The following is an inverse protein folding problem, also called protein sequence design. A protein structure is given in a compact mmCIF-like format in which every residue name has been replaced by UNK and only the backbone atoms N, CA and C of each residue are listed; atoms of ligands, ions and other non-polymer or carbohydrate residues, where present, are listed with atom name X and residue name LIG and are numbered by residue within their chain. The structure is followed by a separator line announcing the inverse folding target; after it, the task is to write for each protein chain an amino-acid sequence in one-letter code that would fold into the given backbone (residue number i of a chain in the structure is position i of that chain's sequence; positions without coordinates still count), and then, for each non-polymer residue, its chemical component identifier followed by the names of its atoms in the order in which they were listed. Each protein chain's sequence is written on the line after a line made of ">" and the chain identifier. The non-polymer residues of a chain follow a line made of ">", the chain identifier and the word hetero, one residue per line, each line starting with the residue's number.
data_IF_526192684566
#
_entry.id   IF_526192684566
#
_cell.length_a   1.000
_cell.length_b   1.000
_cell.length_c   1.000
_cell.angle_alpha   90.00
_cell.angle_beta   90.00
_cell.angle_gamma   90.00
#
_symmetry.space_group_name_H-M   'P 1'
#
loop_
_entity.id
_entity.type
_entity.pdbx_description
1 polymer ?
2 non-polymer ?
3 non-polymer ?
#
# COMPACT_ATOMS: atom_id res chain seq x y z
N UNK A 9 -29.28 21.18 10.29
CA UNK A 9 -28.22 20.65 9.45
C UNK A 9 -28.62 20.57 7.98
N UNK A 10 -27.62 20.55 7.11
CA UNK A 10 -27.82 20.48 5.67
C UNK A 10 -27.07 19.28 5.12
N UNK A 11 -27.78 18.44 4.35
CA UNK A 11 -27.14 17.30 3.74
C UNK A 11 -26.18 17.74 2.65
N UNK A 12 -25.08 17.00 2.44
CA UNK A 12 -24.11 17.40 1.44
C UNK A 12 -24.72 17.32 0.04
N UNK A 13 -24.21 18.11 -0.91
CA UNK A 13 -24.76 18.09 -2.28
C UNK A 13 -24.86 16.68 -2.83
N UNK A 14 -26.08 16.20 -3.03
CA UNK A 14 -26.34 14.80 -3.33
C UNK A 14 -26.46 14.60 -4.83
N UNK A 15 -25.63 13.71 -5.36
CA UNK A 15 -25.72 13.38 -6.78
C UNK A 15 -26.99 12.56 -7.03
N UNK A 16 -27.45 12.60 -8.28
CA UNK A 16 -28.69 11.94 -8.67
C UNK A 16 -28.39 10.76 -9.58
N UNK A 17 -28.90 9.58 -9.20
CA UNK A 17 -28.66 8.31 -9.87
C UNK A 17 -29.88 7.88 -10.65
N UNK A 18 -29.75 7.60 -11.95
CA UNK A 18 -30.88 7.02 -12.70
C UNK A 18 -31.37 5.70 -12.14
N UNK A 19 -30.45 4.86 -11.65
CA UNK A 19 -30.80 3.55 -11.11
C UNK A 19 -31.12 3.70 -9.63
N UNK A 20 -32.23 3.12 -9.16
CA UNK A 20 -32.61 3.32 -7.74
C UNK A 20 -31.63 2.72 -6.75
N UNK A 21 -31.23 1.46 -6.95
CA UNK A 21 -30.41 0.74 -5.96
C UNK A 21 -28.94 0.68 -6.35
N UNK A 22 -28.64 0.17 -7.54
CA UNK A 22 -27.23 -0.01 -7.93
C UNK A 22 -26.51 1.32 -8.01
N UNK A 23 -27.15 2.34 -8.56
CA UNK A 23 -26.55 3.67 -8.54
C UNK A 23 -25.49 3.83 -9.62
N UNK A 24 -24.33 4.35 -9.22
CA UNK A 24 -23.23 4.60 -10.14
C UNK A 24 -22.14 3.53 -10.05
N UNK A 25 -22.53 2.28 -9.75
CA UNK A 25 -21.55 1.22 -9.60
C UNK A 25 -20.78 0.97 -10.89
N UNK A 26 -21.50 0.91 -12.01
CA UNK A 26 -20.85 0.65 -13.30
C UNK A 26 -19.91 1.80 -13.66
N UNK A 27 -20.34 3.04 -13.46
CA UNK A 27 -19.50 4.18 -13.78
C UNK A 27 -18.25 4.21 -12.90
N UNK A 28 -18.41 3.93 -11.61
CA UNK A 28 -17.26 3.92 -10.71
C UNK A 28 -16.30 2.79 -11.05
N UNK A 29 -16.82 1.63 -11.45
CA UNK A 29 -15.95 0.56 -11.89
C UNK A 29 -15.23 0.90 -13.19
N UNK A 30 -15.91 1.62 -14.09
CA UNK A 30 -15.31 1.94 -15.38
C UNK A 30 -14.20 2.97 -15.24
N UNK A 31 -14.45 4.04 -14.49
CA UNK A 31 -13.47 5.12 -14.33
C UNK A 31 -13.71 5.85 -13.02
N UNK A 32 -13.21 5.30 -11.91
CA UNK A 32 -13.47 5.95 -10.61
C UNK A 32 -12.79 7.30 -10.48
N UNK A 33 -11.54 7.44 -10.90
CA UNK A 33 -10.83 8.71 -10.74
C UNK A 33 -11.49 9.80 -11.57
N UNK A 34 -11.79 9.50 -12.83
CA UNK A 34 -12.45 10.49 -13.68
C UNK A 34 -13.85 10.82 -13.18
N UNK A 35 -14.58 9.81 -12.71
CA UNK A 35 -15.92 10.05 -12.20
C UNK A 35 -15.87 10.97 -10.99
N UNK A 36 -14.94 10.70 -10.07
CA UNK A 36 -14.77 11.57 -8.90
C UNK A 36 -14.35 12.97 -9.31
N UNK A 37 -13.47 13.08 -10.29
CA UNK A 37 -13.00 14.40 -10.72
C UNK A 37 -14.14 15.24 -11.28
N UNK A 38 -14.90 14.67 -12.21
CA UNK A 38 -16.01 15.44 -12.78
C UNK A 38 -17.10 15.70 -11.76
N UNK A 39 -17.35 14.76 -10.85
CA UNK A 39 -18.31 15.01 -9.79
C UNK A 39 -17.85 16.16 -8.89
N UNK A 40 -16.54 16.24 -8.63
CA UNK A 40 -16.01 17.37 -7.87
C UNK A 40 -16.24 18.68 -8.62
N UNK A 41 -15.89 18.72 -9.90
CA UNK A 41 -16.09 19.93 -10.68
C UNK A 41 -17.56 20.36 -10.70
N UNK A 42 -18.48 19.40 -10.68
CA UNK A 42 -19.89 19.71 -10.84
C UNK A 42 -20.61 20.01 -9.52
N UNK A 43 -20.20 19.38 -8.41
CA UNK A 43 -20.94 19.51 -7.16
C UNK A 43 -20.05 19.90 -5.98
N UNK A 44 -18.88 20.47 -6.22
CA UNK A 44 -18.03 20.91 -5.14
C UNK A 44 -17.28 19.76 -4.49
N UNK A 45 -16.75 20.00 -3.28
CA UNK A 45 -15.89 19.02 -2.63
C UNK A 45 -16.59 17.94 -1.81
N UNK A 46 -17.88 18.07 -1.53
CA UNK A 46 -18.54 17.17 -0.60
C UNK A 46 -19.66 16.40 -1.30
N UNK A 47 -19.46 16.11 -2.59
CA UNK A 47 -20.48 15.39 -3.34
C UNK A 47 -20.64 13.97 -2.81
N UNK A 48 -21.90 13.52 -2.75
CA UNK A 48 -22.24 12.20 -2.24
C UNK A 48 -22.58 11.26 -3.39
N UNK A 49 -22.70 9.98 -3.06
CA UNK A 49 -22.93 8.91 -4.01
C UNK A 49 -24.21 8.17 -3.67
N UNK A 50 -24.48 7.10 -4.43
CA UNK A 50 -25.43 6.06 -4.03
C UNK A 50 -24.95 4.79 -4.73
N UNK A 51 -24.23 3.94 -3.99
CA UNK A 51 -23.63 2.74 -4.56
C UNK A 51 -24.04 1.54 -3.73
N UNK A 52 -24.90 0.69 -4.31
CA UNK A 52 -25.30 -0.59 -3.72
C UNK A 52 -25.88 -0.33 -2.33
N UNK A 53 -26.85 0.57 -2.26
CA UNK A 53 -27.54 0.81 -1.00
C UNK A 53 -26.76 1.59 0.03
N UNK A 54 -25.60 2.15 -0.33
CA UNK A 54 -24.79 2.93 0.61
C UNK A 54 -24.49 4.29 0.02
N UNK A 55 -24.43 5.30 0.90
CA UNK A 55 -24.15 6.67 0.50
C UNK A 55 -22.66 6.95 0.71
N UNK A 56 -21.92 7.07 -0.38
CA UNK A 56 -20.47 7.25 -0.32
C UNK A 56 -20.17 8.75 -0.34
N UNK A 57 -20.15 9.36 0.85
CA UNK A 57 -19.95 10.80 0.98
C UNK A 57 -18.46 11.09 0.84
N UNK A 58 -18.02 11.29 -0.40
CA UNK A 58 -16.61 11.56 -0.65
C UNK A 58 -16.24 12.98 -0.23
N UNK A 59 -15.01 13.13 0.24
CA UNK A 59 -14.46 14.43 0.63
C UNK A 59 -13.19 14.65 -0.18
N UNK A 60 -13.28 15.52 -1.19
CA UNK A 60 -12.16 15.86 -2.04
C UNK A 60 -11.60 17.22 -1.66
N UNK A 61 -10.28 17.35 -1.76
CA UNK A 61 -9.61 18.57 -1.35
C UNK A 61 -9.10 18.49 0.08
N UNK A 62 -8.12 19.35 0.38
CA UNK A 62 -7.51 19.34 1.70
C UNK A 62 -8.51 19.70 2.78
N UNK A 63 -9.31 20.74 2.55
CA UNK A 63 -10.26 21.18 3.58
C UNK A 63 -11.28 20.11 3.89
N UNK A 64 -11.79 19.43 2.87
CA UNK A 64 -12.77 18.37 3.10
C UNK A 64 -12.14 17.14 3.72
N UNK A 65 -10.94 16.77 3.26
CA UNK A 65 -10.29 15.56 3.76
C UNK A 65 -9.73 15.74 5.17
N UNK A 66 -9.61 16.98 5.64
CA UNK A 66 -9.13 17.21 7.00
C UNK A 66 -10.01 16.53 8.03
N UNK A 67 -11.33 16.48 7.79
CA UNK A 67 -12.23 15.81 8.71
C UNK A 67 -11.86 14.34 8.86
N UNK A 68 -11.66 13.64 7.74
CA UNK A 68 -11.33 12.22 7.81
C UNK A 68 -9.93 12.00 8.39
N UNK A 69 -8.98 12.88 8.06
CA UNK A 69 -7.61 12.68 8.52
C UNK A 69 -7.39 13.13 9.95
N UNK A 70 -8.32 13.86 10.55
CA UNK A 70 -8.24 14.23 11.96
C UNK A 70 -9.33 13.62 12.81
N UNK A 71 -10.21 12.81 12.22
CA UNK A 71 -11.33 12.24 12.97
C UNK A 71 -10.85 11.17 13.93
N UNK A 72 -11.69 10.88 14.91
CA UNK A 72 -11.45 9.84 15.90
C UNK A 72 -12.25 8.60 15.56
N UNK A 73 -11.78 7.45 16.05
CA UNK A 73 -12.46 6.19 15.78
C UNK A 73 -13.85 6.16 16.41
N UNK A 74 -14.09 6.95 17.47
CA UNK A 74 -15.42 7.07 18.01
C UNK A 74 -16.38 7.79 17.07
N UNK A 75 -15.85 8.56 16.13
CA UNK A 75 -16.66 9.29 15.16
C UNK A 75 -16.65 8.63 13.78
N UNK A 76 -15.47 8.39 13.21
CA UNK A 76 -15.32 7.72 11.92
C UNK A 76 -14.74 6.33 12.19
N UNK A 77 -15.61 5.33 12.19
CA UNK A 77 -15.24 3.97 12.55
C UNK A 77 -14.77 3.22 11.31
N UNK A 78 -13.49 2.86 11.28
CA UNK A 78 -12.96 2.07 10.17
C UNK A 78 -13.36 0.60 10.28
N UNK A 79 -13.58 0.12 11.51
CA UNK A 79 -13.90 -1.29 11.69
C UNK A 79 -15.22 -1.65 11.02
N UNK A 80 -16.24 -0.80 11.15
CA UNK A 80 -17.53 -1.12 10.57
C UNK A 80 -17.48 -1.21 9.04
N UNK A 81 -16.42 -0.71 8.42
CA UNK A 81 -16.22 -0.84 6.98
C UNK A 81 -15.34 -2.03 6.64
N UNK A 82 -14.26 -2.24 7.40
CA UNK A 82 -13.21 -3.16 6.99
C UNK A 82 -13.20 -4.50 7.73
N UNK A 83 -14.06 -4.69 8.72
CA UNK A 83 -13.98 -5.89 9.55
C UNK A 83 -14.37 -7.13 8.76
N UNK A 84 -15.51 -7.07 8.06
CA UNK A 84 -16.00 -8.23 7.34
C UNK A 84 -15.04 -8.68 6.25
N UNK A 85 -14.12 -7.82 5.82
CA UNK A 85 -13.13 -8.21 4.83
C UNK A 85 -11.81 -8.63 5.48
N UNK A 86 -11.35 -7.94 6.52
CA UNK A 86 -10.03 -8.20 7.07
C UNK A 86 -10.02 -9.32 8.11
N UNK A 87 -11.09 -9.51 8.88
CA UNK A 87 -11.09 -10.56 9.89
C UNK A 87 -10.92 -11.96 9.29
N UNK A 88 -11.71 -12.39 8.29
CA UNK A 88 -11.52 -13.76 7.80
C UNK A 88 -10.15 -14.04 7.20
N UNK A 89 -9.52 -13.03 6.61
CA UNK A 89 -8.24 -13.24 5.93
C UNK A 89 -7.06 -13.09 6.88
N UNK A 90 -7.12 -12.13 7.82
CA UNK A 90 -6.02 -11.92 8.75
C UNK A 90 -6.12 -12.84 9.96
N UNK A 91 -7.25 -12.83 10.65
CA UNK A 91 -7.43 -13.65 11.83
C UNK A 91 -8.41 -13.01 12.78
N UNK A 92 -8.67 -13.71 13.87
CA UNK A 92 -9.56 -13.24 14.92
C UNK A 92 -8.74 -12.72 16.09
N UNK A 93 -9.15 -11.58 16.64
CA UNK A 93 -8.41 -10.94 17.70
C UNK A 93 -7.25 -10.09 17.23
N UNK A 94 -7.14 -9.84 15.93
CA UNK A 94 -6.06 -9.05 15.37
C UNK A 94 -6.64 -8.13 14.30
N UNK A 95 -5.85 -7.13 13.90
CA UNK A 95 -6.19 -6.20 12.83
C UNK A 95 -7.43 -5.42 13.23
N UNK A 96 -8.53 -5.47 12.48
CA UNK A 96 -9.71 -4.68 12.78
C UNK A 96 -10.72 -5.40 13.65
N UNK A 97 -10.43 -6.63 14.08
CA UNK A 97 -11.39 -7.37 14.89
C UNK A 97 -11.51 -6.78 16.29
N UNK A 98 -10.39 -6.36 16.88
CA UNK A 98 -10.36 -5.89 18.25
C UNK A 98 -10.97 -4.48 18.34
N UNK A 99 -11.40 -4.04 19.51
CA UNK A 99 -11.82 -2.65 19.68
C UNK A 99 -10.68 -1.69 19.35
N UNK A 100 -11.02 -0.40 19.29
CA UNK A 100 -10.07 0.61 18.85
C UNK A 100 -8.88 0.81 19.80
N UNK A 101 -9.03 0.71 21.14
CA UNK A 101 -7.82 0.84 21.98
C UNK A 101 -6.87 -0.33 21.80
N UNK A 102 -7.39 -1.55 21.71
CA UNK A 102 -6.55 -2.70 21.44
C UNK A 102 -5.91 -2.57 20.07
N UNK A 103 -6.65 -2.03 19.10
CA UNK A 103 -6.09 -1.81 17.77
C UNK A 103 -4.93 -0.83 17.82
N UNK A 104 -5.08 0.26 18.58
CA UNK A 104 -3.99 1.22 18.73
C UNK A 104 -2.78 0.58 19.41
N UNK A 105 -3.03 -0.26 20.42
CA UNK A 105 -1.93 -0.95 21.09
C UNK A 105 -1.20 -1.88 20.12
N UNK A 106 -1.94 -2.60 19.30
CA UNK A 106 -1.33 -3.47 18.30
C UNK A 106 -0.54 -2.66 17.29
N UNK A 107 -1.08 -1.52 16.86
CA UNK A 107 -0.40 -0.68 15.89
C UNK A 107 0.92 -0.15 16.45
N UNK A 108 0.93 0.32 17.70
CA UNK A 108 2.18 0.82 18.26
C UNK A 108 3.17 -0.31 18.52
N UNK A 109 2.67 -1.50 18.91
CA UNK A 109 3.57 -2.63 19.06
C UNK A 109 4.23 -3.01 17.74
N UNK A 110 3.47 -2.97 16.65
CA UNK A 110 4.04 -3.24 15.34
C UNK A 110 5.02 -2.16 14.93
N UNK A 111 4.69 -0.89 15.17
CA UNK A 111 5.58 0.21 14.79
C UNK A 111 6.87 0.17 15.59
N UNK A 112 6.84 -0.41 16.80
CA UNK A 112 8.06 -0.51 17.59
C UNK A 112 9.11 -1.37 16.89
N UNK A 113 8.68 -2.45 16.24
CA UNK A 113 9.64 -3.33 15.58
C UNK A 113 10.33 -2.67 14.40
N UNK A 114 9.58 -1.96 13.57
CA UNK A 114 10.13 -1.32 12.37
C UNK A 114 10.91 -0.08 12.80
N UNK A 115 12.19 -0.25 13.07
CA UNK A 115 13.05 0.83 13.53
C UNK A 115 14.31 0.88 12.67
N UNK A 116 15.17 1.86 12.98
CA UNK A 116 16.38 2.08 12.21
C UNK A 116 17.31 0.88 12.33
N UNK A 117 17.39 0.28 13.52
CA UNK A 117 18.26 -0.87 13.72
C UNK A 117 17.86 -2.03 12.82
N UNK A 118 16.55 -2.30 12.71
CA UNK A 118 16.10 -3.36 11.82
C UNK A 118 16.27 -2.96 10.35
N UNK A 119 16.06 -1.68 10.03
CA UNK A 119 16.21 -1.25 8.65
C UNK A 119 17.65 -1.36 8.16
N UNK A 120 18.62 -1.19 9.06
CA UNK A 120 20.02 -1.29 8.66
C UNK A 120 20.35 -2.67 8.13
N UNK A 121 19.67 -3.70 8.60
CA UNK A 121 19.83 -5.04 8.06
C UNK A 121 18.84 -5.33 6.92
N UNK A 122 17.66 -4.71 6.98
CA UNK A 122 16.68 -4.89 5.91
C UNK A 122 17.24 -4.41 4.58
N UNK A 123 18.00 -3.32 4.59
CA UNK A 123 18.58 -2.81 3.34
C UNK A 123 19.46 -3.88 2.69
N UNK A 124 20.37 -4.47 3.47
CA UNK A 124 21.26 -5.48 2.92
C UNK A 124 20.49 -6.73 2.50
N UNK A 125 19.48 -7.13 3.28
CA UNK A 125 18.71 -8.31 2.94
C UNK A 125 17.99 -8.11 1.62
N UNK A 126 17.34 -6.95 1.44
CA UNK A 126 16.61 -6.68 0.22
C UNK A 126 17.55 -6.56 -0.96
N UNK A 127 18.71 -5.93 -0.77
CA UNK A 127 19.68 -5.82 -1.86
C UNK A 127 20.16 -7.20 -2.30
N UNK A 128 20.48 -8.06 -1.35
CA UNK A 128 20.92 -9.41 -1.70
C UNK A 128 19.82 -10.17 -2.43
N UNK A 129 18.59 -10.08 -1.93
CA UNK A 129 17.50 -10.83 -2.53
C UNK A 129 17.20 -10.34 -3.95
N UNK A 130 17.21 -9.03 -4.18
CA UNK A 130 16.94 -8.54 -5.52
C UNK A 130 18.08 -8.85 -6.47
N UNK A 131 19.33 -8.78 -6.00
CA UNK A 131 20.45 -9.12 -6.84
C UNK A 131 20.42 -10.60 -7.23
N UNK A 132 19.99 -11.46 -6.31
CA UNK A 132 19.89 -12.88 -6.64
C UNK A 132 18.69 -13.16 -7.53
N UNK A 133 17.57 -12.48 -7.32
CA UNK A 133 16.35 -12.78 -8.04
C UNK A 133 16.40 -12.27 -9.48
N UNK A 134 17.00 -11.10 -9.71
CA UNK A 134 17.04 -10.55 -11.06
C UNK A 134 18.16 -11.13 -11.90
N UNK A 135 18.72 -12.27 -11.51
CA UNK A 135 19.69 -12.96 -12.37
C UNK A 135 18.98 -13.67 -13.52
N UNK A 136 17.72 -14.04 -13.34
CA UNK A 136 16.99 -14.80 -14.35
C UNK A 136 16.52 -13.94 -15.52
N UNK A 137 16.55 -12.61 -15.38
CA UNK A 137 16.08 -11.75 -16.47
C UNK A 137 17.07 -11.69 -17.63
N UNK A 138 18.29 -12.17 -17.44
CA UNK A 138 19.25 -12.20 -18.52
C UNK A 138 19.80 -10.82 -18.86
N UNK A 139 20.51 -10.78 -19.99
CA UNK A 139 21.11 -9.52 -20.44
C UNK A 139 20.06 -8.56 -20.98
N UNK A 140 19.10 -9.08 -21.74
CA UNK A 140 18.09 -8.22 -22.35
C UNK A 140 16.84 -9.05 -22.65
N UNK A 141 15.75 -8.35 -22.93
CA UNK A 141 14.50 -8.98 -23.27
C UNK A 141 13.34 -8.19 -22.68
N UNK A 142 12.18 -8.83 -22.67
CA UNK A 142 10.97 -8.25 -22.11
C UNK A 142 10.37 -9.18 -21.07
N UNK A 143 9.80 -8.60 -20.02
CA UNK A 143 9.24 -9.38 -18.92
C UNK A 143 8.03 -8.65 -18.36
N UNK A 144 7.23 -9.39 -17.61
CA UNK A 144 6.08 -8.80 -16.91
C UNK A 144 6.59 -8.14 -15.64
N UNK A 145 6.63 -6.80 -15.65
CA UNK A 145 7.24 -6.06 -14.55
C UNK A 145 6.45 -6.28 -13.26
N UNK A 146 5.12 -6.20 -13.35
CA UNK A 146 4.30 -6.24 -12.14
C UNK A 146 4.44 -7.57 -11.42
N UNK A 147 4.40 -8.68 -12.15
CA UNK A 147 4.48 -9.99 -11.51
C UNK A 147 5.87 -10.25 -10.95
N UNK A 148 6.91 -9.90 -11.70
CA UNK A 148 8.27 -10.10 -11.21
C UNK A 148 8.52 -9.27 -9.97
N UNK A 149 8.07 -8.01 -9.97
CA UNK A 149 8.24 -7.16 -8.80
C UNK A 149 7.41 -7.67 -7.62
N UNK A 150 6.22 -8.20 -7.87
CA UNK A 150 5.43 -8.78 -6.79
C UNK A 150 6.14 -9.97 -6.17
N UNK A 151 6.73 -10.83 -7.01
CA UNK A 151 7.44 -12.00 -6.50
C UNK A 151 8.67 -11.57 -5.69
N UNK A 152 9.42 -10.61 -6.21
CA UNK A 152 10.57 -10.07 -5.48
C UNK A 152 10.14 -9.46 -4.16
N UNK A 153 9.05 -8.70 -4.16
CA UNK A 153 8.63 -8.00 -2.96
C UNK A 153 8.09 -8.98 -1.93
N UNK A 154 7.42 -10.04 -2.35
CA UNK A 154 6.96 -11.02 -1.37
C UNK A 154 8.16 -11.73 -0.74
N UNK A 155 9.18 -12.06 -1.55
CA UNK A 155 10.39 -12.64 -0.96
C UNK A 155 11.03 -11.69 0.04
N UNK A 156 11.24 -10.43 -0.35
CA UNK A 156 11.93 -9.49 0.51
C UNK A 156 11.15 -9.20 1.78
N UNK A 157 9.83 -9.01 1.65
CA UNK A 157 8.99 -8.76 2.81
C UNK A 157 9.01 -9.94 3.76
N UNK A 158 8.91 -11.17 3.24
CA UNK A 158 9.00 -12.33 4.11
C UNK A 158 10.34 -12.35 4.84
N UNK A 159 11.43 -12.24 4.09
CA UNK A 159 12.76 -12.35 4.68
C UNK A 159 12.99 -11.29 5.75
N UNK A 160 12.52 -10.06 5.50
CA UNK A 160 12.75 -8.98 6.44
C UNK A 160 11.84 -9.09 7.67
N UNK A 161 10.54 -9.22 7.44
CA UNK A 161 9.60 -9.18 8.55
C UNK A 161 9.57 -10.50 9.31
N UNK A 162 9.19 -11.59 8.63
CA UNK A 162 8.90 -12.83 9.35
C UNK A 162 10.16 -13.51 9.84
N UNK A 163 11.27 -13.35 9.12
CA UNK A 163 12.54 -13.92 9.52
C UNK A 163 13.01 -15.01 8.58
N UNK A 164 14.26 -15.42 8.81
CA UNK A 164 14.88 -16.44 7.97
C UNK A 164 14.15 -17.77 8.06
N UNK A 165 13.59 -18.10 9.22
CA UNK A 165 12.89 -19.37 9.37
C UNK A 165 11.69 -19.45 8.44
N UNK A 166 10.89 -18.38 8.38
CA UNK A 166 9.75 -18.36 7.47
C UNK A 166 10.22 -18.25 6.02
N UNK A 167 11.23 -17.42 5.75
CA UNK A 167 11.66 -17.20 4.38
C UNK A 167 12.20 -18.48 3.76
N UNK A 168 12.98 -19.25 4.51
CA UNK A 168 13.52 -20.51 3.98
C UNK A 168 12.40 -21.47 3.61
N UNK A 169 11.32 -21.49 4.41
CA UNK A 169 10.19 -22.36 4.12
C UNK A 169 9.35 -21.86 2.94
N UNK A 170 9.62 -20.66 2.44
CA UNK A 170 8.82 -20.10 1.35
C UNK A 170 9.11 -20.84 0.05
N UNK A 171 8.05 -21.28 -0.63
CA UNK A 171 8.16 -21.91 -1.94
C UNK A 171 7.02 -21.44 -2.83
N UNK A 172 6.89 -22.04 -4.02
CA UNK A 172 5.83 -21.65 -4.94
C UNK A 172 4.45 -21.94 -4.36
N UNK A 173 4.31 -23.04 -3.63
CA UNK A 173 3.02 -23.38 -3.05
C UNK A 173 2.55 -22.32 -2.05
N UNK A 174 3.44 -21.89 -1.16
CA UNK A 174 3.04 -20.88 -0.18
C UNK A 174 2.94 -19.50 -0.82
N UNK A 175 3.71 -19.25 -1.89
CA UNK A 175 3.52 -18.00 -2.63
C UNK A 175 2.14 -17.94 -3.26
N UNK A 176 1.69 -19.06 -3.85
CA UNK A 176 0.32 -19.13 -4.35
C UNK A 176 -0.68 -19.03 -3.23
N UNK A 177 -0.35 -19.55 -2.04
CA UNK A 177 -1.23 -19.40 -0.89
C UNK A 177 -1.38 -17.93 -0.50
N UNK A 178 -0.29 -17.18 -0.51
CA UNK A 178 -0.35 -15.75 -0.23
C UNK A 178 -1.15 -15.01 -1.30
N UNK A 179 -0.97 -15.37 -2.56
CA UNK A 179 -1.76 -14.78 -3.63
C UNK A 179 -3.24 -15.06 -3.43
N UNK A 180 -3.58 -16.29 -3.04
CA UNK A 180 -4.97 -16.64 -2.76
C UNK A 180 -5.52 -15.86 -1.58
N UNK A 181 -4.71 -15.68 -0.52
CA UNK A 181 -5.13 -14.88 0.61
C UNK A 181 -5.44 -13.45 0.17
N UNK A 182 -4.57 -12.87 -0.67
CA UNK A 182 -4.86 -11.56 -1.23
C UNK A 182 -6.07 -11.59 -2.14
N UNK A 183 -6.42 -12.75 -2.70
CA UNK A 183 -7.62 -12.88 -3.49
C UNK A 183 -8.90 -12.71 -2.71
N UNK A 184 -8.82 -12.80 -1.38
CA UNK A 184 -9.99 -12.53 -0.56
C UNK A 184 -10.47 -11.10 -0.68
N UNK A 185 -9.56 -10.16 -0.93
CA UNK A 185 -9.91 -8.77 -1.16
C UNK A 185 -10.33 -8.63 -2.61
N UNK A 186 -11.64 -8.67 -2.85
CA UNK A 186 -12.19 -8.52 -4.19
C UNK A 186 -13.62 -8.01 -4.06
N UNK A 187 -14.32 -7.95 -5.20
CA UNK A 187 -15.69 -7.45 -5.19
C UNK A 187 -16.59 -8.30 -4.31
N UNK A 188 -16.46 -9.63 -4.42
CA UNK A 188 -17.31 -10.54 -3.65
C UNK A 188 -17.23 -10.25 -2.16
N UNK A 189 -16.07 -9.79 -1.68
CA UNK A 189 -15.92 -9.48 -0.27
C UNK A 189 -16.89 -8.39 0.16
N UNK A 190 -17.04 -7.34 -0.65
CA UNK A 190 -18.00 -6.29 -0.35
C UNK A 190 -19.43 -6.72 -0.64
N UNK A 191 -19.73 -7.01 -1.93
CA UNK A 191 -21.12 -7.25 -2.29
C UNK A 191 -21.66 -8.54 -1.67
N UNK A 192 -20.96 -9.64 -1.84
CA UNK A 192 -21.62 -10.83 -1.34
C UNK A 192 -21.26 -11.09 0.12
N UNK A 193 -22.18 -11.66 0.89
CA UNK A 193 -21.95 -11.82 2.33
C UNK A 193 -21.07 -13.03 2.63
N UNK A 194 -20.70 -13.13 3.91
CA UNK A 194 -19.93 -14.25 4.40
C UNK A 194 -20.80 -15.45 4.73
N UNK A 195 -21.78 -15.71 3.88
CA UNK A 195 -22.70 -16.84 4.03
C UNK A 195 -22.56 -17.87 2.92
N UNK A 196 -22.36 -17.42 1.70
CA UNK A 196 -22.25 -18.33 0.55
C UNK A 196 -20.90 -19.03 0.57
N UNK A 197 -20.85 -20.35 0.43
CA UNK A 197 -19.55 -21.06 0.31
C UNK A 197 -18.99 -20.95 -1.11
N UNK A 198 -18.74 -19.71 -1.50
CA UNK A 198 -18.16 -19.46 -2.83
C UNK A 198 -16.82 -20.17 -2.82
N UNK A 199 -16.27 -20.68 -3.94
CA UNK A 199 -14.95 -21.31 -3.98
C UNK A 199 -13.82 -20.33 -3.68
N UNK A 200 -13.97 -19.07 -4.06
CA UNK A 200 -12.99 -18.05 -3.65
C UNK A 200 -12.98 -17.88 -2.14
N UNK A 201 -14.16 -17.85 -1.51
CA UNK A 201 -14.23 -17.72 -0.06
C UNK A 201 -13.57 -18.90 0.64
N UNK A 202 -13.86 -20.12 0.19
CA UNK A 202 -13.26 -21.30 0.80
C UNK A 202 -11.77 -21.41 0.51
N UNK A 203 -11.32 -20.95 -0.66
CA UNK A 203 -9.89 -20.89 -0.93
C UNK A 203 -9.21 -19.95 0.05
N UNK A 204 -9.79 -18.77 0.26
CA UNK A 204 -9.20 -17.82 1.22
C UNK A 204 -9.18 -18.39 2.62
N UNK A 205 -10.27 -19.06 3.03
CA UNK A 205 -10.32 -19.63 4.37
C UNK A 205 -9.27 -20.71 4.55
N UNK A 206 -9.16 -21.62 3.57
CA UNK A 206 -8.16 -22.69 3.65
C UNK A 206 -6.75 -22.11 3.67
N UNK A 207 -6.50 -21.10 2.85
CA UNK A 207 -5.19 -20.45 2.83
C UNK A 207 -4.87 -19.84 4.20
N UNK A 208 -5.86 -19.18 4.81
CA UNK A 208 -5.62 -18.58 6.11
C UNK A 208 -5.31 -19.64 7.16
N UNK A 209 -6.06 -20.76 7.17
CA UNK A 209 -5.78 -21.80 8.14
C UNK A 209 -4.40 -22.40 7.93
N UNK A 210 -4.02 -22.70 6.69
CA UNK A 210 -2.72 -23.29 6.43
C UNK A 210 -1.59 -22.33 6.80
N UNK A 211 -1.75 -21.04 6.47
CA UNK A 211 -0.73 -20.05 6.78
C UNK A 211 -0.58 -19.90 8.28
N UNK A 212 -1.71 -19.86 9.01
CA UNK A 212 -1.61 -19.76 10.46
C UNK A 212 -1.00 -21.00 11.07
N UNK A 213 -1.23 -22.18 10.49
CA UNK A 213 -0.62 -23.39 11.03
C UNK A 213 0.90 -23.38 10.84
N UNK A 214 1.36 -23.09 9.62
CA UNK A 214 2.81 -23.04 9.40
C UNK A 214 3.44 -21.94 10.23
N UNK A 215 2.71 -20.84 10.41
CA UNK A 215 3.24 -19.73 11.22
C UNK A 215 3.29 -20.11 12.69
N UNK A 216 2.33 -20.91 13.17
CA UNK A 216 2.40 -21.42 14.53
C UNK A 216 3.63 -22.30 14.72
N UNK A 217 3.90 -23.17 13.75
CA UNK A 217 5.08 -24.01 13.83
C UNK A 217 6.35 -23.17 13.86
N UNK A 218 6.43 -22.15 12.99
CA UNK A 218 7.60 -21.28 12.97
C UNK A 218 7.75 -20.51 14.27
N UNK A 219 6.64 -20.02 14.82
CA UNK A 219 6.69 -19.26 16.07
C UNK A 219 7.17 -20.16 17.21
N UNK A 220 6.67 -21.39 17.27
CA UNK A 220 7.13 -22.32 18.30
C UNK A 220 8.62 -22.60 18.15
N UNK A 221 9.08 -22.81 16.92
CA UNK A 221 10.51 -23.05 16.71
C UNK A 221 11.35 -21.87 17.15
N UNK A 222 10.93 -20.65 16.78
CA UNK A 222 11.69 -19.47 17.18
C UNK A 222 11.69 -19.28 18.68
N UNK A 223 10.54 -19.52 19.33
CA UNK A 223 10.46 -19.39 20.77
C UNK A 223 11.37 -20.41 21.46
N UNK A 224 11.41 -21.63 20.95
CA UNK A 224 12.30 -22.65 21.51
C UNK A 224 13.75 -22.44 21.13
N UNK A 225 14.04 -21.57 20.16
CA UNK A 225 15.41 -21.33 19.75
C UNK A 225 16.21 -20.69 20.89
N UNK A 226 17.40 -21.25 21.15
CA UNK A 226 18.26 -20.71 22.21
C UNK A 226 18.93 -19.41 21.79
N UNK A 227 19.41 -19.35 20.55
CA UNK A 227 20.12 -18.17 20.08
C UNK A 227 19.16 -16.98 19.95
N UNK A 228 19.66 -15.79 20.30
CA UNK A 228 18.87 -14.57 20.27
C UNK A 228 19.16 -13.81 18.98
N UNK A 229 18.12 -13.55 18.20
CA UNK A 229 18.23 -12.81 16.95
C UNK A 229 17.16 -11.73 16.93
N UNK A 230 17.55 -10.51 16.57
CA UNK A 230 16.64 -9.37 16.54
C UNK A 230 15.90 -9.34 15.20
N UNK A 231 14.58 -9.36 15.27
CA UNK A 231 13.73 -9.36 14.08
C UNK A 231 12.37 -8.80 14.47
N UNK A 232 11.50 -8.64 13.46
CA UNK A 232 10.13 -8.20 13.75
C UNK A 232 9.41 -9.24 14.59
N UNK A 233 9.58 -10.52 14.25
CA UNK A 233 8.92 -11.58 15.02
C UNK A 233 9.43 -11.62 16.45
N UNK A 234 10.75 -11.52 16.65
CA UNK A 234 11.31 -11.53 17.99
C UNK A 234 10.85 -10.32 18.79
N UNK A 235 10.81 -9.14 18.15
CA UNK A 235 10.35 -7.94 18.84
C UNK A 235 8.89 -8.09 19.25
N UNK A 236 8.06 -8.63 18.36
CA UNK A 236 6.65 -8.84 18.70
C UNK A 236 6.51 -9.82 19.86
N UNK A 237 7.30 -10.90 19.84
CA UNK A 237 7.18 -11.89 20.91
C UNK A 237 7.63 -11.32 22.25
N UNK A 238 8.75 -10.60 22.27
CA UNK A 238 9.24 -10.02 23.51
C UNK A 238 8.29 -8.94 24.02
N UNK A 239 7.78 -8.09 23.13
CA UNK A 239 6.88 -7.03 23.54
C UNK A 239 5.55 -7.59 24.00
N UNK A 240 5.00 -7.00 25.06
CA UNK A 240 3.72 -7.40 25.62
C UNK A 240 2.71 -6.28 25.44
N UNK A 241 1.48 -6.54 25.88
CA UNK A 241 0.44 -5.53 25.83
C UNK A 241 0.74 -4.43 26.84
N UNK A 242 0.01 -3.32 26.71
CA UNK A 242 0.15 -2.22 27.67
C UNK A 242 -0.26 -2.67 29.07
N UNK A 243 -1.34 -3.44 29.17
CA UNK A 243 -1.75 -3.96 30.46
C UNK A 243 -0.69 -4.91 31.04
N UNK A 244 -0.11 -5.76 30.20
CA UNK A 244 0.93 -6.65 30.64
C UNK A 244 0.76 -8.08 30.16
N UNK A 245 -0.32 -8.35 29.43
CA UNK A 245 -0.56 -9.70 28.93
C UNK A 245 0.43 -10.03 27.82
N UNK A 246 1.14 -11.15 27.92
CA UNK A 246 2.03 -11.55 26.82
C UNK A 246 1.24 -11.78 25.54
N UNK A 247 1.86 -11.43 24.41
CA UNK A 247 1.20 -11.59 23.12
C UNK A 247 1.05 -13.07 22.80
N UNK A 248 -0.17 -13.48 22.47
CA UNK A 248 -0.42 -14.87 22.12
C UNK A 248 0.11 -15.17 20.71
N UNK A 249 0.36 -16.45 20.46
CA UNK A 249 0.89 -16.87 19.16
C UNK A 249 -0.13 -16.58 18.05
N UNK A 250 -1.41 -16.78 18.33
CA UNK A 250 -2.44 -16.45 17.34
C UNK A 250 -2.41 -14.97 17.00
N UNK A 251 -2.31 -14.11 18.02
CA UNK A 251 -2.26 -12.67 17.78
C UNK A 251 -1.02 -12.30 16.99
N UNK A 252 0.14 -12.90 17.32
CA UNK A 252 1.37 -12.58 16.61
C UNK A 252 1.26 -13.00 15.15
N UNK A 253 0.72 -14.19 14.90
CA UNK A 253 0.51 -14.62 13.53
C UNK A 253 -0.40 -13.66 12.78
N UNK A 254 -1.49 -13.24 13.41
CA UNK A 254 -2.35 -12.27 12.77
C UNK A 254 -1.63 -10.97 12.44
N UNK A 255 -0.82 -10.48 13.38
CA UNK A 255 -0.05 -9.26 13.15
C UNK A 255 0.82 -9.39 11.92
N UNK A 256 1.56 -10.51 11.83
CA UNK A 256 2.56 -10.61 10.77
C UNK A 256 1.93 -10.90 9.40
N UNK A 257 0.91 -11.76 9.35
CA UNK A 257 0.20 -11.96 8.09
C UNK A 257 -0.66 -10.77 7.71
N UNK A 258 -0.89 -9.83 8.63
CA UNK A 258 -1.47 -8.57 8.23
C UNK A 258 -0.42 -7.65 7.66
N UNK A 259 0.73 -7.58 8.33
CA UNK A 259 1.82 -6.71 7.90
C UNK A 259 2.26 -7.06 6.48
N UNK A 260 2.59 -8.33 6.23
CA UNK A 260 3.12 -8.70 4.93
C UNK A 260 2.05 -8.59 3.83
N UNK A 261 0.83 -9.04 4.12
CA UNK A 261 -0.22 -8.99 3.12
C UNK A 261 -0.63 -7.55 2.81
N UNK A 262 -0.22 -6.62 3.67
CA UNK A 262 -0.66 -5.22 3.45
C UNK A 262 0.38 -4.45 2.68
N UNK A 263 1.56 -5.03 2.52
CA UNK A 263 2.65 -4.34 1.81
C UNK A 263 3.07 -5.08 0.57
N UNK A 264 2.52 -6.26 0.31
CA UNK A 264 2.97 -7.07 -0.85
C UNK A 264 2.39 -6.42 -2.08
N UNK A 265 1.11 -6.06 -2.08
CA UNK A 265 0.49 -5.54 -3.34
C UNK A 265 0.39 -4.02 -3.38
N UNK A 266 0.60 -3.34 -2.26
CA UNK A 266 0.59 -1.86 -2.26
C UNK A 266 2.01 -1.38 -2.53
N UNK A 267 2.96 -2.30 -2.64
CA UNK A 267 4.36 -1.92 -2.90
C UNK A 267 4.79 -2.47 -4.27
N UNK A 268 4.18 -3.55 -4.75
CA UNK A 268 4.53 -4.05 -6.07
C UNK A 268 4.04 -3.11 -7.16
N UNK A 269 2.79 -2.64 -7.05
CA UNK A 269 2.25 -1.76 -8.07
C UNK A 269 2.97 -0.41 -8.10
N UNK A 270 3.33 0.12 -6.92
CA UNK A 270 4.09 1.36 -6.88
C UNK A 270 5.45 1.20 -7.54
N UNK A 271 6.13 0.08 -7.27
CA UNK A 271 7.42 -0.17 -7.89
C UNK A 271 7.28 -0.28 -9.41
N UNK A 272 6.26 -1.00 -9.88
CA UNK A 272 6.07 -1.13 -11.32
C UNK A 272 5.75 0.22 -11.96
N UNK A 273 4.92 1.03 -11.30
CA UNK A 273 4.57 2.34 -11.83
C UNK A 273 5.79 3.24 -11.93
N UNK A 274 6.63 3.23 -10.89
CA UNK A 274 7.85 4.03 -10.95
C UNK A 274 8.78 3.52 -12.04
N UNK A 275 8.82 2.20 -12.24
CA UNK A 275 9.64 1.67 -13.32
C UNK A 275 9.19 2.14 -14.68
N UNK A 276 7.88 2.13 -14.92
CA UNK A 276 7.37 2.59 -16.21
C UNK A 276 7.55 4.09 -16.37
N UNK A 277 7.36 4.86 -15.30
CA UNK A 277 7.59 6.30 -15.39
C UNK A 277 9.05 6.61 -15.70
N UNK A 278 9.98 5.89 -15.06
CA UNK A 278 11.39 6.10 -15.33
C UNK A 278 11.77 5.62 -16.73
N UNK A 279 11.12 4.57 -17.23
CA UNK A 279 11.35 4.14 -18.61
C UNK A 279 10.89 5.21 -19.59
N UNK A 280 9.73 5.81 -19.35
CA UNK A 280 9.26 6.89 -20.22
C UNK A 280 10.18 8.09 -20.14
N UNK A 281 10.66 8.42 -18.94
CA UNK A 281 11.60 9.53 -18.75
C UNK A 281 13.03 8.96 -18.73
N UNK A 282 13.57 8.76 -19.93
CA UNK A 282 14.91 8.18 -20.04
C UNK A 282 15.96 9.12 -19.47
N UNK A 283 15.79 10.43 -19.66
CA UNK A 283 16.72 11.39 -19.07
C UNK A 283 16.68 11.30 -17.54
N UNK A 284 15.48 11.18 -16.97
CA UNK A 284 15.37 11.04 -15.51
C UNK A 284 16.01 9.75 -15.04
N UNK A 285 15.83 8.66 -15.79
CA UNK A 285 16.48 7.41 -15.43
C UNK A 285 18.00 7.54 -15.47
N UNK A 286 18.52 8.23 -16.49
CA UNK A 286 19.95 8.47 -16.57
C UNK A 286 20.44 9.30 -15.39
N UNK A 287 19.67 10.32 -15.00
CA UNK A 287 20.04 11.12 -13.84
C UNK A 287 20.03 10.28 -12.57
N UNK A 288 19.04 9.40 -12.41
CA UNK A 288 19.00 8.53 -11.24
C UNK A 288 20.20 7.60 -11.20
N UNK A 289 20.56 7.01 -12.35
CA UNK A 289 21.73 6.14 -12.37
C UNK A 289 23.01 6.93 -12.09
N UNK A 290 23.09 8.17 -12.59
CA UNK A 290 24.24 9.00 -12.28
C UNK A 290 24.33 9.27 -10.79
N UNK A 291 23.19 9.50 -10.15
CA UNK A 291 23.17 9.65 -8.70
C UNK A 291 23.67 8.39 -8.00
N UNK A 292 23.18 7.23 -8.46
CA UNK A 292 23.65 5.96 -7.89
C UNK A 292 25.16 5.81 -8.06
N UNK A 293 25.70 6.34 -9.15
CA UNK A 293 27.14 6.23 -9.39
C UNK A 293 27.92 7.21 -8.52
N UNK A 294 27.38 8.39 -8.26
CA UNK A 294 28.16 9.46 -7.64
C UNK A 294 28.00 9.55 -6.12
N UNK A 295 26.78 9.38 -5.60
CA UNK A 295 26.59 9.61 -4.17
C UNK A 295 26.74 8.35 -3.34
N UNK A 296 26.39 7.19 -3.90
CA UNK A 296 26.62 5.94 -3.18
C UNK A 296 28.08 5.52 -3.25
N UNK A 297 28.74 5.80 -4.36
CA UNK A 297 30.11 5.40 -4.57
C UNK A 297 30.39 5.05 -6.02
N UNK A 298 31.57 5.42 -6.52
CA UNK A 298 31.91 5.15 -7.92
C UNK A 298 32.00 3.66 -8.18
N UNK A 299 32.51 2.89 -7.21
CA UNK A 299 32.59 1.44 -7.34
C UNK A 299 31.26 0.75 -7.11
N UNK A 300 30.21 1.50 -6.75
CA UNK A 300 28.88 0.98 -6.47
C UNK A 300 28.93 -0.06 -5.36
N UNK A 301 29.20 0.35 -4.13
CA UNK A 301 29.23 -0.60 -3.01
C UNK A 301 27.82 -0.97 -2.58
N UNK A 302 27.66 -2.04 -1.81
CA UNK A 302 26.32 -2.39 -1.31
C UNK A 302 25.72 -1.27 -0.49
N UNK A 303 24.41 -1.09 -0.63
CA UNK A 303 23.73 0.01 0.03
C UNK A 303 23.63 -0.22 1.54
N UNK A 304 23.39 0.86 2.26
CA UNK A 304 23.10 0.81 3.69
C UNK A 304 22.13 1.94 4.01
N UNK A 305 21.51 1.85 5.19
CA UNK A 305 20.52 2.85 5.58
C UNK A 305 21.12 4.25 5.59
N UNK A 306 22.41 4.38 5.92
CA UNK A 306 23.05 5.68 5.88
C UNK A 306 23.07 6.24 4.45
N UNK A 307 23.37 5.40 3.48
CA UNK A 307 23.38 5.84 2.09
C UNK A 307 21.97 6.02 1.53
N UNK A 308 20.97 5.41 2.16
CA UNK A 308 19.60 5.58 1.68
C UNK A 308 19.16 7.04 1.71
N UNK A 309 19.49 7.75 2.79
CA UNK A 309 19.11 9.15 2.90
C UNK A 309 19.78 10.02 1.85
N UNK A 310 20.84 9.53 1.21
CA UNK A 310 21.56 10.30 0.20
C UNK A 310 20.90 10.23 -1.18
N UNK A 311 19.86 9.41 -1.35
CA UNK A 311 19.21 9.25 -2.64
C UNK A 311 17.97 10.14 -2.72
N UNK A 312 18.22 11.45 -2.68
CA UNK A 312 17.12 12.41 -2.69
C UNK A 312 16.35 12.37 -3.99
N UNK A 313 17.06 12.21 -5.13
CA UNK A 313 16.37 12.16 -6.41
C UNK A 313 15.49 10.91 -6.51
N UNK A 314 15.98 9.77 -6.05
CA UNK A 314 15.15 8.57 -6.06
C UNK A 314 13.97 8.72 -5.11
N UNK A 315 14.18 9.38 -3.97
CA UNK A 315 13.07 9.65 -3.06
C UNK A 315 12.01 10.50 -3.72
N UNK A 316 12.44 11.53 -4.47
CA UNK A 316 11.49 12.37 -5.20
C UNK A 316 10.76 11.57 -6.27
N UNK A 317 11.47 10.68 -6.95
CA UNK A 317 10.82 9.84 -7.96
C UNK A 317 9.76 8.94 -7.35
N UNK A 318 10.08 8.34 -6.19
CA UNK A 318 9.08 7.50 -5.51
C UNK A 318 7.90 8.35 -5.06
N UNK A 319 8.17 9.56 -4.56
CA UNK A 319 7.09 10.44 -4.12
C UNK A 319 6.18 10.81 -5.27
N UNK A 320 6.75 11.11 -6.43
CA UNK A 320 5.93 11.45 -7.59
C UNK A 320 5.15 10.25 -8.10
N UNK A 321 5.76 9.06 -8.06
CA UNK A 321 5.06 7.84 -8.44
C UNK A 321 3.86 7.61 -7.53
N UNK A 322 4.05 7.79 -6.22
CA UNK A 322 2.94 7.62 -5.29
C UNK A 322 1.87 8.70 -5.49
N UNK A 323 2.30 9.91 -5.85
CA UNK A 323 1.34 10.98 -6.09
C UNK A 323 0.47 10.67 -7.30
N UNK A 324 1.09 10.26 -8.40
CA UNK A 324 0.35 10.02 -9.63
C UNK A 324 -0.50 8.75 -9.53
N UNK A 325 0.09 7.67 -9.03
CA UNK A 325 -0.56 6.35 -9.01
C UNK A 325 -0.49 5.78 -7.61
N UNK A 326 -1.32 6.24 -6.69
CA UNK A 326 -1.34 5.70 -5.33
C UNK A 326 -1.92 4.30 -5.33
N UNK A 327 -1.35 3.39 -4.53
CA UNK A 327 -1.94 2.05 -4.41
C UNK A 327 -3.33 2.09 -3.81
N UNK A 328 -3.45 2.71 -2.63
CA UNK A 328 -4.73 2.83 -1.94
C UNK A 328 -5.38 4.11 -2.44
N UNK A 329 -6.34 3.98 -3.36
CA UNK A 329 -7.01 5.13 -3.94
C UNK A 329 -8.18 5.62 -3.10
N UNK A 330 -8.61 4.86 -2.10
CA UNK A 330 -9.76 5.22 -1.28
C UNK A 330 -9.54 4.70 0.13
N UNK A 331 -9.68 5.58 1.11
CA UNK A 331 -9.65 5.21 2.52
C UNK A 331 -11.03 5.46 3.10
N UNK A 332 -11.80 4.39 3.28
CA UNK A 332 -13.18 4.49 3.71
C UNK A 332 -13.28 4.64 5.23
N UNK A 333 -14.38 5.23 5.68
CA UNK A 333 -14.71 5.33 7.09
C UNK A 333 -16.23 5.23 7.21
N UNK A 334 -16.69 4.82 8.39
CA UNK A 334 -18.13 4.72 8.66
C UNK A 334 -18.53 5.79 9.66
N UNK A 335 -19.37 6.71 9.23
CA UNK A 335 -19.88 7.73 10.13
C UNK A 335 -20.85 7.12 11.14
N UNK A 336 -20.72 7.52 12.40
CA UNK A 336 -21.61 7.07 13.45
C UNK A 336 -22.15 8.19 14.31
N UNK A 337 -21.59 9.40 14.22
CA UNK A 337 -22.09 10.60 14.86
C UNK A 337 -22.15 11.71 13.82
N UNK A 338 -23.08 12.65 13.95
CA UNK A 338 -23.15 13.74 12.97
C UNK A 338 -21.89 14.59 12.97
N UNK A 339 -21.34 14.80 11.78
CA UNK A 339 -20.14 15.61 11.60
C UNK A 339 -20.40 16.67 10.55
N UNK A 340 -19.69 17.79 10.66
CA UNK A 340 -19.85 18.91 9.75
C UNK A 340 -18.52 19.22 9.07
N UNK A 341 -18.52 19.23 7.74
CA UNK A 341 -17.38 19.66 6.96
C UNK A 341 -17.87 20.51 5.79
N UNK A 342 -17.20 21.64 5.56
CA UNK A 342 -17.57 22.59 4.52
C UNK A 342 -19.02 23.06 4.67
N UNK A 343 -19.52 23.06 5.90
CA UNK A 343 -20.88 23.46 6.18
C UNK A 343 -21.94 22.43 5.92
N UNK A 344 -21.58 21.23 5.46
CA UNK A 344 -22.52 20.18 5.15
C UNK A 344 -22.42 19.09 6.21
N UNK A 345 -23.54 18.78 6.85
CA UNK A 345 -23.57 17.77 7.91
C UNK A 345 -23.76 16.39 7.30
N UNK A 346 -22.89 15.46 7.69
CA UNK A 346 -22.96 14.07 7.24
C UNK A 346 -23.67 13.27 8.32
N UNK A 347 -24.90 12.78 8.09
CA UNK A 347 -25.57 11.99 9.12
C UNK A 347 -24.91 10.64 9.28
N UNK A 348 -25.04 10.01 10.45
CA UNK A 348 -24.46 8.68 10.63
C UNK A 348 -25.05 7.67 9.65
N UNK A 349 -24.21 6.72 9.23
CA UNK A 349 -24.59 5.71 8.28
C UNK A 349 -24.00 5.90 6.90
N UNK A 350 -23.53 7.10 6.59
CA UNK A 350 -22.88 7.35 5.30
C UNK A 350 -21.45 6.88 5.35
N UNK A 351 -21.02 6.16 4.31
CA UNK A 351 -19.64 5.70 4.21
C UNK A 351 -18.77 6.88 3.80
N UNK A 352 -18.31 7.64 4.80
CA UNK A 352 -17.43 8.77 4.53
C UNK A 352 -16.16 8.27 3.86
N UNK A 353 -15.79 8.91 2.77
CA UNK A 353 -14.69 8.44 1.93
C UNK A 353 -13.63 9.53 1.82
N UNK A 354 -12.54 9.17 1.14
CA UNK A 354 -11.50 10.13 0.77
C UNK A 354 -10.68 9.47 -0.32
N UNK A 355 -10.18 10.28 -1.25
CA UNK A 355 -9.47 9.75 -2.40
C UNK A 355 -8.02 10.25 -2.41
N UNK A 356 -7.07 9.47 -1.89
CA UNK A 356 -5.66 9.84 -2.00
C UNK A 356 -5.12 9.84 -3.42
N UNK A 357 -5.96 9.58 -4.42
CA UNK A 357 -5.55 9.72 -5.82
C UNK A 357 -6.03 11.04 -6.42
N UNK A 358 -7.32 11.37 -6.25
CA UNK A 358 -7.82 12.64 -6.73
C UNK A 358 -7.25 13.80 -5.92
N UNK A 359 -6.97 13.57 -4.63
CA UNK A 359 -6.44 14.65 -3.80
C UNK A 359 -5.08 15.15 -4.26
N UNK A 360 -4.37 14.36 -5.08
CA UNK A 360 -3.03 14.71 -5.50
C UNK A 360 -2.91 15.07 -6.98
N UNK A 361 -3.99 14.92 -7.76
CA UNK A 361 -3.99 15.33 -9.15
C UNK A 361 -5.03 16.43 -9.42
N UNK A 362 -5.47 17.13 -8.38
CA UNK A 362 -6.39 18.24 -8.56
C UNK A 362 -5.66 19.42 -9.19
N UNK A 363 -6.26 20.00 -10.23
CA UNK A 363 -5.65 21.13 -10.93
C UNK A 363 -5.69 22.42 -10.13
N UNK A 364 -6.41 22.45 -9.00
CA UNK A 364 -6.48 23.66 -8.20
C UNK A 364 -5.11 24.02 -7.61
N UNK A 365 -4.35 23.01 -7.18
CA UNK A 365 -3.04 23.23 -6.58
C UNK A 365 -1.91 22.47 -7.26
N UNK A 366 -2.18 21.30 -7.83
CA UNK A 366 -1.14 20.49 -8.47
C UNK A 366 -1.05 20.91 -9.94
N UNK A 367 -0.13 21.82 -10.24
CA UNK A 367 0.07 22.25 -11.62
C UNK A 367 0.74 21.13 -12.41
N UNK A 368 0.47 21.08 -13.70
CA UNK A 368 0.70 19.91 -14.56
C UNK A 368 0.36 18.62 -13.80
N UNK A 369 -0.92 18.50 -13.45
CA UNK A 369 -1.38 17.46 -12.55
C UNK A 369 -0.98 16.07 -13.01
N UNK A 370 -1.14 15.77 -14.30
CA UNK A 370 -0.89 14.45 -14.83
C UNK A 370 0.53 14.29 -15.39
N UNK A 371 1.39 15.27 -15.20
CA UNK A 371 2.75 15.24 -15.73
C UNK A 371 3.70 14.71 -14.66
N UNK A 372 4.50 13.71 -15.02
CA UNK A 372 5.48 13.13 -14.11
C UNK A 372 6.73 14.00 -14.10
N UNK A 373 6.98 14.65 -12.96
CA UNK A 373 8.15 15.53 -12.82
C UNK A 373 8.59 15.51 -11.38
N UNK A 374 9.56 14.66 -11.02
CA UNK A 374 10.10 14.61 -9.66
C UNK A 374 11.07 15.75 -9.35
N UNK A 375 10.69 16.96 -9.76
CA UNK A 375 11.40 18.17 -9.38
C UNK A 375 10.45 19.20 -8.78
N UNK A 376 9.16 18.89 -8.70
CA UNK A 376 8.19 19.83 -8.12
C UNK A 376 8.47 20.06 -6.65
N UNK A 377 8.85 19.01 -5.92
CA UNK A 377 9.15 19.14 -4.49
C UNK A 377 10.45 19.87 -4.23
N UNK A 378 11.29 20.07 -5.25
CA UNK A 378 12.45 20.94 -5.08
C UNK A 378 12.01 22.37 -4.82
N UNK A 379 10.97 22.84 -5.52
CA UNK A 379 10.39 24.14 -5.28
C UNK A 379 9.16 24.00 -4.37
N UNK A 380 8.47 25.11 -4.16
CA UNK A 380 7.25 25.07 -3.36
C UNK A 380 6.16 24.33 -4.11
N UNK A 381 5.42 23.49 -3.38
CA UNK A 381 4.44 22.62 -3.99
C UNK A 381 3.43 22.20 -2.92
N UNK A 382 2.27 21.68 -3.32
CA UNK A 382 1.23 21.37 -2.32
C UNK A 382 1.65 20.36 -1.26
N UNK A 383 2.57 19.44 -1.56
CA UNK A 383 2.94 18.41 -0.58
C UNK A 383 3.45 19.03 0.71
N UNK A 384 4.05 20.22 0.62
CA UNK A 384 4.46 20.96 1.81
C UNK A 384 3.58 22.17 2.10
N UNK A 385 3.01 22.79 1.06
CA UNK A 385 2.16 23.96 1.29
C UNK A 385 0.87 23.62 2.01
N UNK A 386 0.20 22.55 1.61
CA UNK A 386 -1.11 22.20 2.14
C UNK A 386 -1.00 20.99 3.06
N UNK A 387 -1.91 20.92 4.03
CA UNK A 387 -1.83 19.89 5.06
C UNK A 387 -2.08 18.51 4.48
N UNK A 388 -3.17 18.34 3.73
CA UNK A 388 -3.59 17.03 3.27
C UNK A 388 -3.82 17.03 1.76
N UNK A 389 -2.88 17.61 1.02
CA UNK A 389 -2.94 17.56 -0.45
C UNK A 389 -2.23 16.34 -1.00
N UNK A 390 -1.07 16.01 -0.46
CA UNK A 390 -0.28 14.85 -0.86
C UNK A 390 -0.36 13.82 0.27
N UNK A 391 -1.26 12.86 0.14
CA UNK A 391 -1.50 11.89 1.20
C UNK A 391 -1.48 10.46 0.63
N UNK A 392 -0.34 9.96 0.17
CA UNK A 392 -0.31 8.59 -0.37
C UNK A 392 -0.33 7.56 0.73
N UNK A 393 0.32 7.87 1.87
CA UNK A 393 0.34 6.99 3.02
C UNK A 393 -0.67 7.41 4.08
N UNK A 394 -1.53 8.37 3.79
CA UNK A 394 -2.39 8.95 4.78
C UNK A 394 -1.66 10.02 5.58
N UNK A 395 -2.44 10.79 6.34
CA UNK A 395 -1.88 11.85 7.16
C UNK A 395 -2.77 12.08 8.37
N UNK A 396 -2.23 12.78 9.34
CA UNK A 396 -2.97 13.01 10.58
C UNK A 396 -2.89 11.79 11.47
N UNK A 397 -4.03 11.41 12.05
CA UNK A 397 -4.05 10.26 12.93
C UNK A 397 -3.97 8.95 12.15
N UNK A 398 -4.60 8.89 10.98
CA UNK A 398 -4.68 7.64 10.21
C UNK A 398 -3.57 7.64 9.16
N UNK A 399 -2.46 6.98 9.50
CA UNK A 399 -1.33 6.86 8.60
C UNK A 399 -0.87 5.41 8.54
N UNK A 400 -0.11 5.09 7.51
CA UNK A 400 0.50 3.77 7.41
C UNK A 400 1.57 3.60 8.47
N UNK A 401 1.56 2.44 9.13
CA UNK A 401 2.58 2.14 10.14
C UNK A 401 3.87 1.62 9.52
N UNK A 402 3.93 1.50 8.20
CA UNK A 402 5.11 1.00 7.54
C UNK A 402 5.53 1.82 6.35
N UNK A 403 5.26 3.13 6.39
CA UNK A 403 5.73 3.99 5.31
C UNK A 403 7.25 4.05 5.27
N UNK A 404 7.89 4.00 6.44
CA UNK A 404 9.35 3.95 6.47
C UNK A 404 9.86 2.65 5.85
N UNK A 405 9.20 1.53 6.16
CA UNK A 405 9.60 0.26 5.56
C UNK A 405 9.38 0.27 4.06
N UNK A 406 8.30 0.90 3.59
CA UNK A 406 8.09 1.01 2.15
C UNK A 406 9.16 1.86 1.49
N UNK A 407 9.51 2.99 2.12
CA UNK A 407 10.53 3.87 1.57
C UNK A 407 11.93 3.28 1.67
N UNK A 408 12.12 2.26 2.51
CA UNK A 408 13.42 1.58 2.56
C UNK A 408 13.42 0.32 1.71
N UNK A 409 12.24 -0.23 1.36
CA UNK A 409 12.17 -1.40 0.51
C UNK A 409 12.21 -1.01 -0.96
N UNK A 410 11.34 -0.10 -1.38
CA UNK A 410 11.30 0.30 -2.78
C UNK A 410 12.57 1.05 -3.17
N UNK A 411 13.10 1.87 -2.27
CA UNK A 411 14.33 2.63 -2.58
C UNK A 411 15.57 1.74 -2.47
N UNK A 412 15.46 0.47 -2.07
CA UNK A 412 16.63 -0.46 -2.07
C UNK A 412 16.46 -1.45 -3.20
N UNK A 413 15.23 -1.76 -3.58
CA UNK A 413 14.94 -2.60 -4.74
C UNK A 413 15.27 -1.84 -6.01
N UNK A 414 14.79 -0.60 -6.12
CA UNK A 414 14.99 0.15 -7.35
C UNK A 414 16.40 0.69 -7.47
N UNK A 415 17.07 0.89 -6.34
CA UNK A 415 18.48 1.31 -6.43
C UNK A 415 19.30 0.19 -7.04
N UNK A 416 19.11 -1.03 -6.56
CA UNK A 416 19.82 -2.16 -7.15
C UNK A 416 19.38 -2.42 -8.58
N UNK A 417 18.08 -2.26 -8.86
CA UNK A 417 17.57 -2.55 -10.19
C UNK A 417 18.12 -1.58 -11.22
N UNK A 418 18.22 -0.29 -10.87
CA UNK A 418 18.83 0.70 -11.75
C UNK A 418 20.33 0.50 -11.82
N UNK A 419 20.96 0.00 -10.76
CA UNK A 419 22.37 -0.36 -10.83
C UNK A 419 22.60 -1.50 -11.80
N UNK A 420 21.61 -2.37 -11.98
CA UNK A 420 21.77 -3.55 -12.81
C UNK A 420 21.44 -3.28 -14.28
N UNK A 421 20.21 -2.86 -14.57
CA UNK A 421 19.72 -2.76 -15.93
C UNK A 421 19.57 -1.30 -16.36
N UNK A 422 19.10 -1.11 -17.59
CA UNK A 422 18.79 0.21 -18.16
C UNK A 422 17.42 0.08 -18.80
N UNK A 423 16.38 0.36 -18.02
CA UNK A 423 15.01 0.13 -18.45
C UNK A 423 14.59 1.08 -19.56
N UNK A 424 13.83 0.55 -20.51
CA UNK A 424 13.35 1.32 -21.66
C UNK A 424 11.99 0.77 -22.08
N UNK A 425 11.04 1.66 -22.28
CA UNK A 425 9.69 1.24 -22.67
C UNK A 425 9.71 0.61 -24.05
N UNK A 426 8.70 -0.23 -24.30
CA UNK A 426 8.58 -0.96 -25.56
C UNK A 426 7.46 -0.34 -26.38
N UNK A 427 7.78 0.01 -27.64
CA UNK A 427 6.81 0.58 -28.59
C UNK A 427 6.17 1.86 -28.07
N UNK A 428 6.78 2.50 -27.08
CA UNK A 428 6.22 3.72 -26.53
C UNK A 428 4.86 3.55 -25.90
N UNK A 429 4.52 2.34 -25.46
CA UNK A 429 3.22 2.04 -24.86
C UNK A 429 3.35 2.11 -23.35
N UNK A 430 2.98 3.24 -22.77
CA UNK A 430 2.92 3.35 -21.33
C UNK A 430 1.71 2.59 -20.82
N UNK A 431 1.89 1.62 -19.92
CA UNK A 431 0.74 0.82 -19.46
C UNK A 431 -0.32 1.70 -18.79
N UNK A 432 -1.58 1.36 -19.05
CA UNK A 432 -2.70 2.07 -18.46
C UNK A 432 -3.04 1.48 -17.09
N UNK A 433 -4.13 1.95 -16.51
CA UNK A 433 -4.53 1.52 -15.17
C UNK A 433 -5.62 0.46 -15.30
N UNK A 434 -5.40 -0.69 -14.66
CA UNK A 434 -6.39 -1.77 -14.62
C UNK A 434 -7.30 -1.54 -13.43
N UNK A 435 -8.46 -0.92 -13.68
CA UNK A 435 -9.39 -0.60 -12.59
C UNK A 435 -10.07 -1.82 -12.02
N UNK A 436 -9.97 -2.98 -12.66
CA UNK A 436 -10.64 -4.18 -12.15
C UNK A 436 -10.09 -4.58 -10.79
N UNK A 437 -8.77 -4.55 -10.62
CA UNK A 437 -8.17 -4.87 -9.34
C UNK A 437 -8.42 -3.76 -8.33
N UNK A 438 -8.50 -4.14 -7.05
CA UNK A 438 -8.74 -3.17 -6.00
C UNK A 438 -7.55 -2.21 -5.87
N UNK A 439 -6.33 -2.73 -5.99
CA UNK A 439 -5.15 -1.90 -6.14
C UNK A 439 -4.86 -1.80 -7.63
N UNK A 440 -4.89 -0.58 -8.16
CA UNK A 440 -4.79 -0.36 -9.60
C UNK A 440 -3.39 -0.74 -10.09
N UNK A 441 -3.29 -1.89 -10.75
CA UNK A 441 -2.07 -2.40 -11.33
C UNK A 441 -1.94 -1.96 -12.79
N UNK A 442 -0.72 -1.80 -13.30
CA UNK A 442 -0.55 -1.42 -14.70
C UNK A 442 -1.12 -2.49 -15.62
N UNK A 443 -1.67 -2.05 -16.75
CA UNK A 443 -2.26 -2.94 -17.73
C UNK A 443 -1.20 -3.39 -18.74
N UNK A 444 -1.05 -4.70 -18.87
CA UNK A 444 -0.06 -5.31 -19.76
C UNK A 444 1.33 -4.76 -19.49
N UNK A 445 1.92 -5.04 -18.33
CA UNK A 445 3.24 -4.50 -18.02
C UNK A 445 4.36 -5.24 -18.73
N UNK A 446 4.93 -4.65 -19.77
CA UNK A 446 6.05 -5.24 -20.51
C UNK A 446 7.06 -4.14 -20.79
N UNK A 447 8.32 -4.40 -20.48
CA UNK A 447 9.38 -3.41 -20.66
C UNK A 447 10.55 -4.08 -21.38
N UNK A 448 11.17 -3.35 -22.30
CA UNK A 448 12.37 -3.84 -22.98
C UNK A 448 13.59 -3.37 -22.19
N UNK A 449 14.15 -4.25 -21.38
CA UNK A 449 15.27 -3.93 -20.52
C UNK A 449 16.59 -4.33 -21.16
N UNK A 450 17.65 -3.60 -20.82
CA UNK A 450 18.99 -3.91 -21.27
C UNK A 450 19.94 -3.74 -20.10
N UNK A 451 21.03 -4.53 -20.11
CA UNK A 451 21.99 -4.47 -19.03
C UNK A 451 22.78 -3.16 -19.09
N UNK A 452 22.91 -2.51 -17.94
CA UNK A 452 23.68 -1.28 -17.87
C UNK A 452 25.16 -1.55 -18.15
N UNK A 453 25.78 -0.62 -18.89
CA UNK A 453 27.19 -0.76 -19.24
C UNK A 453 28.08 -0.67 -18.01
#
# INVERSE_FOLDING_TARGET
>A
MAKKTSSKGKLPPYIFSPIPFLGHAIAFGKSPIEFLENAYEKYGPVFSFTMVGKTFTYLLGSDAAALLFNSKNEDLNAEDVYSRLTTPVFGKGVAYDVPNPVFLEQKKMLKSGLNIAHFKQHVSIIEKETKEYFESWGESGEKNVFEALSELIILTASHCLHGKEIRSQLNEKVAQLYADLDGGFSHAAWLLPGWLPLPSFRRRDRAHREIKDIFYKAIQKRRQSQEKIDDILQTLLDATYKDGRPLTDDEVAGMLIGLLLAGQHTSSTTSAWMGFFLARDKTLQKKCYLEQKTVCGENLPPLTYDQLKDLNLLDRCIKETLRLRPPIMIMMRMARTPQTVAGYTIPPGHQVCVSPTVNQRLKDSWVERLDFNPDRYLQDNPASGEKFAYVPFGAGRHRCIGENFAYVQIKTIWSTMLRLYEFDLIDGYFPTVNYTTMIHTPENPVIRYKRRSKHHHH
#
